data_IF_120138624997
#
_entry.id   IF_120138624997
#
_cell.length_a   1.000
_cell.length_b   1.000
_cell.length_c   1.000
_cell.angle_alpha   90.00
_cell.angle_beta   90.00
_cell.angle_gamma   90.00
#
_symmetry.space_group_name_H-M   'P 1'
#
loop_
_entity.id
_entity.type
_entity.pdbx_description
1 polymer ?
#
# COMPACT_ATOMS: atom_id res chain seq x y z
N UNK A 1 -27.53 -70.08 33.80
CA UNK A 1 -26.63 -69.09 34.96
C UNK A 1 -26.03 -67.60 34.14
N UNK A 2 -26.71 -66.43 34.27
CA UNK A 2 -25.87 -65.29 33.98
C UNK A 2 -25.21 -64.87 34.98
N UNK A 3 -24.06 -64.18 35.06
CA UNK A 3 -22.88 -63.68 35.86
C UNK A 3 -21.58 -63.48 34.99
N UNK A 4 -21.17 -61.68 34.88
CA UNK A 4 -21.62 -61.06 35.18
C UNK A 4 -20.49 -59.69 34.90
N UNK A 5 -21.36 -58.61 33.79
CA UNK A 5 -20.04 -57.88 33.14
C UNK A 5 -19.93 -56.47 34.40
N UNK A 6 -18.63 -56.69 34.71
CA UNK A 6 -18.20 -55.28 35.22
C UNK A 6 -17.89 -54.31 34.58
N UNK A 7 -18.37 -53.16 35.25
CA UNK A 7 -18.69 -51.77 35.12
C UNK A 7 -17.46 -51.21 35.69
N UNK A 8 -16.36 -50.76 35.06
CA UNK A 8 -15.41 -50.12 35.80
C UNK A 8 -16.05 -48.24 35.30
N UNK A 9 -16.35 -47.72 36.39
CA UNK A 9 -16.75 -46.43 36.27
C UNK A 9 -15.11 -45.80 36.19
N UNK A 10 -14.79 -45.36 35.09
CA UNK A 10 -13.31 -44.53 34.62
C UNK A 10 -14.25 -43.15 34.77
N UNK A 11 -14.06 -42.03 36.02
CA UNK A 11 -14.50 -41.03 36.15
C UNK A 11 -13.86 -39.90 35.16
N UNK A 12 -14.08 -39.71 33.92
CA UNK A 12 -13.24 -39.34 33.27
C UNK A 12 -13.89 -37.74 32.88
N UNK A 13 -12.99 -36.66 34.27
CA UNK A 13 -13.90 -35.01 33.95
C UNK A 13 -13.94 -34.39 32.98
N UNK A 14 -15.14 -34.32 33.01
CA UNK A 14 -15.73 -32.72 32.14
C UNK A 14 -14.68 -31.49 32.24
N UNK A 15 -13.90 -31.39 31.40
CA UNK A 15 -13.00 -30.01 31.41
C UNK A 15 -14.17 -29.23 30.77
N UNK A 16 -15.21 -29.02 31.15
CA UNK A 16 -16.10 -27.40 31.50
C UNK A 16 -15.45 -26.07 31.68
N UNK A 17 -14.44 -25.59 30.21
CA UNK A 17 -13.58 -24.74 30.38
C UNK A 17 -14.39 -23.36 30.12
N UNK A 18 -15.12 -22.56 30.76
CA UNK A 18 -15.18 -21.11 30.95
C UNK A 18 -14.94 -20.15 29.15
N UNK A 19 -16.34 -20.32 28.91
CA UNK A 19 -16.80 -19.56 28.10
C UNK A 19 -16.64 -17.95 29.25
N UNK A 20 -15.08 -17.26 28.81
CA UNK A 20 -15.06 -16.25 29.97
C UNK A 20 -13.75 -15.47 28.53
N UNK A 21 -14.15 -14.00 28.40
CA UNK A 21 -13.24 -13.42 27.69
C UNK A 21 -12.00 -13.26 28.71
N UNK A 22 -11.02 -13.33 28.14
CA UNK A 22 -9.97 -12.90 28.36
C UNK A 22 -9.23 -11.74 27.46
N UNK A 23 -9.59 -10.80 27.48
CA UNK A 23 -9.20 -9.40 27.28
C UNK A 23 -8.50 -9.86 25.81
N UNK A 24 -8.73 -8.87 24.78
CA UNK A 24 -7.88 -8.50 23.87
C UNK A 24 -7.27 -7.07 23.84
N UNK A 25 -6.13 -8.00 25.08
CA UNK A 25 -5.28 -6.37 25.46
C UNK A 25 -4.77 -6.14 23.96
N UNK A 26 -4.82 -4.85 24.32
CA UNK A 26 -4.60 -3.90 22.79
C UNK A 26 -2.90 -4.32 22.64
N UNK A 27 -3.03 -4.99 21.90
CA UNK A 27 -1.45 -4.47 20.82
C UNK A 27 -1.53 -3.13 20.96
N UNK A 28 -1.55 -2.37 21.71
CA UNK A 28 -0.88 -1.04 21.70
C UNK A 28 0.29 -0.88 20.94
N UNK A 29 -0.09 -0.54 20.05
CA UNK A 29 1.26 -0.64 18.48
C UNK A 29 2.60 0.72 19.60
N UNK A 30 3.55 0.58 19.78
CA UNK A 30 4.62 1.26 20.20
C UNK A 30 4.56 2.06 18.93
N UNK A 31 4.34 3.91 19.31
CA UNK A 31 4.02 4.52 18.11
C UNK A 31 5.59 4.69 18.18
N UNK A 32 6.24 3.69 17.57
CA UNK A 32 7.66 4.26 16.68
C UNK A 32 7.13 5.24 15.98
N UNK A 33 7.64 6.49 16.52
CA UNK A 33 7.80 7.56 14.96
C UNK A 33 8.78 7.49 14.20
N UNK A 34 7.95 6.68 13.82
CA UNK A 34 8.64 6.36 11.66
C UNK A 34 8.42 7.61 11.44
N UNK A 35 9.52 7.96 10.86
CA UNK A 35 10.08 8.95 10.08
C UNK A 35 9.16 9.13 9.14
N UNK A 36 8.31 10.68 9.37
CA UNK A 36 7.55 11.02 8.60
C UNK A 36 7.55 11.29 7.25
N UNK A 37 7.51 10.78 6.46
CA UNK A 37 8.00 10.51 4.70
C UNK A 37 6.91 9.82 4.20
N UNK A 38 6.42 10.16 3.18
CA UNK A 38 5.42 9.62 2.24
C UNK A 38 6.62 9.62 1.03
N UNK A 39 6.60 8.36 0.09
CA UNK A 39 6.95 8.46 -1.50
C UNK A 39 6.54 8.67 -2.30
N UNK A 40 5.99 9.29 -2.89
CA UNK A 40 5.59 10.19 -4.13
C UNK A 40 5.99 9.39 -5.52
N UNK A 41 5.01 8.98 -6.21
CA UNK A 41 5.36 8.59 -7.35
C UNK A 41 4.54 9.23 -8.16
N UNK A 42 5.39 10.32 -8.80
CA UNK A 42 4.67 11.47 -9.56
C UNK A 42 4.69 10.49 -11.55
N UNK A 43 3.47 10.30 -12.09
CA UNK A 43 3.59 9.67 -13.60
C UNK A 43 3.35 10.93 -14.18
N UNK A 44 3.85 10.72 -15.29
CA UNK A 44 4.28 11.90 -16.41
C UNK A 44 2.86 11.14 -17.27
N UNK A 45 1.85 11.66 -17.49
CA UNK A 45 0.63 11.03 -18.37
C UNK A 45 0.24 11.64 -19.90
N UNK A 46 1.44 12.77 -20.12
CA UNK A 46 1.68 13.32 -21.39
C UNK A 46 2.77 12.18 -22.09
N UNK A 47 1.79 11.85 -23.18
CA UNK A 47 2.82 11.17 -24.11
C UNK A 47 4.03 11.53 -24.94
N UNK A 48 4.11 13.00 -24.52
CA UNK A 48 5.84 13.59 -25.44
C UNK A 48 6.86 13.12 -24.50
N UNK A 49 6.06 13.11 -23.20
CA UNK A 49 7.23 12.78 -22.15
C UNK A 49 7.49 11.38 -22.06
N UNK A 50 7.10 10.18 -23.24
CA UNK A 50 7.31 8.43 -23.05
C UNK A 50 6.73 8.13 -21.63
N UNK A 51 5.54 8.82 -20.98
CA UNK A 51 5.03 7.65 -19.75
C UNK A 51 5.94 7.86 -18.37
N UNK A 52 6.79 8.69 -18.43
CA UNK A 52 7.85 8.17 -17.29
C UNK A 52 7.48 8.36 -15.78
N UNK A 53 7.59 7.87 -14.93
CA UNK A 53 7.56 8.11 -13.52
C UNK A 53 8.82 8.17 -12.99
N UNK A 54 8.53 9.00 -11.80
CA UNK A 54 9.55 9.92 -10.61
C UNK A 54 9.28 9.44 -9.57
N UNK A 55 10.02 9.00 -8.40
CA UNK A 55 9.78 8.87 -7.05
C UNK A 55 10.55 9.83 -6.34
N UNK A 56 9.26 10.50 -5.61
CA UNK A 56 10.33 11.48 -4.83
C UNK A 56 10.10 11.20 -3.15
N UNK A 57 10.73 11.56 -2.43
CA UNK A 57 10.46 11.67 -1.11
C UNK A 57 9.72 13.41 -0.85
N UNK A 58 8.90 12.93 0.44
CA UNK A 58 8.03 13.86 0.74
C UNK A 58 8.03 14.26 2.11
N UNK A 59 8.92 15.07 2.51
CA UNK A 59 9.42 15.04 4.45
C UNK A 59 8.65 16.18 5.06
N UNK A 60 8.69 16.27 6.41
CA UNK A 60 8.79 17.73 6.93
C UNK A 60 6.72 18.48 6.85
N UNK A 61 7.28 19.39 6.48
CA UNK A 61 6.41 20.35 6.29
C UNK A 61 4.86 20.08 5.45
N UNK A 62 5.36 19.74 4.06
CA UNK A 62 4.71 18.91 3.32
C UNK A 62 4.29 17.79 3.84
N UNK A 63 4.78 17.20 4.47
CA UNK A 63 3.62 16.02 4.69
C UNK A 63 2.64 15.88 5.30
N UNK A 64 2.19 16.94 6.07
CA UNK A 64 1.00 17.40 6.97
C UNK A 64 0.05 17.98 6.03
N UNK A 65 0.24 18.07 4.79
CA UNK A 65 -0.66 18.71 3.78
C UNK A 65 -1.22 17.74 2.66
N UNK A 66 -0.90 16.36 2.80
CA UNK A 66 -1.51 15.02 2.07
C UNK A 66 -2.05 14.90 3.49
N UNK A 67 -1.98 14.74 4.29
CA UNK A 67 -2.68 13.86 6.06
C UNK A 67 -4.51 14.72 5.93
N UNK A 68 -5.20 13.65 5.49
CA UNK A 68 -6.92 13.86 5.58
C UNK A 68 -7.33 14.10 3.73
N UNK A 69 -6.29 14.13 2.94
CA UNK A 69 -6.59 13.94 1.54
C UNK A 69 -7.18 13.00 1.07
N UNK A 70 -8.38 13.05 0.09
CA UNK A 70 -9.12 11.70 -0.27
C UNK A 70 -7.99 11.03 -1.99
N UNK A 71 -8.55 9.76 -2.60
CA UNK A 71 -8.09 9.67 -3.34
C UNK A 71 -8.92 10.40 -4.20
N UNK A 72 -8.86 10.57 -5.44
CA UNK A 72 -9.14 11.79 -6.67
C UNK A 72 -9.26 13.14 -6.30
N UNK A 73 -8.44 13.71 -5.26
CA UNK A 73 -8.04 15.01 -4.66
C UNK A 73 -7.23 15.45 -5.58
N UNK A 74 -7.31 16.46 -6.36
CA UNK A 74 -6.03 17.18 -6.43
C UNK A 74 -5.20 18.35 -5.92
N UNK A 75 -4.37 17.96 -5.81
CA UNK A 75 -3.14 18.80 -4.69
C UNK A 75 -2.03 19.68 -6.33
N UNK A 76 -1.70 20.20 -5.37
CA UNK A 76 -0.62 21.77 -6.31
C UNK A 76 1.08 20.81 -6.07
N UNK A 77 1.48 20.82 -6.99
CA UNK A 77 3.06 20.34 -7.28
C UNK A 77 3.84 20.57 -6.51
N UNK A 78 3.54 22.01 -5.92
CA UNK A 78 4.40 22.93 -5.02
C UNK A 78 4.64 22.13 -3.44
N UNK A 79 3.73 21.04 -3.10
CA UNK A 79 3.97 20.04 -1.83
C UNK A 79 4.52 18.64 -2.28
N UNK A 80 4.60 18.85 -3.43
CA UNK A 80 5.53 17.32 -3.83
C UNK A 80 7.37 17.79 -3.91
N UNK A 81 8.10 17.14 -3.17
CA UNK A 81 9.14 17.14 -3.30
C UNK A 81 10.19 18.02 -1.92
N UNK A 82 11.03 17.16 -1.98
CA UNK A 82 11.55 18.15 -0.89
C UNK A 82 13.01 19.04 -1.19
N UNK A 83 13.00 20.37 -0.40
CA UNK A 83 14.05 21.18 -0.81
C UNK A 83 14.41 21.87 -2.57
N UNK A 84 15.19 21.58 -3.36
CA UNK A 84 15.60 21.89 -4.54
C UNK A 84 14.38 21.62 -5.78
N UNK A 85 13.80 20.20 -5.11
CA UNK A 85 13.10 19.37 -6.81
C UNK A 85 11.44 20.10 -6.11
N UNK A 86 11.16 21.35 -6.71
CA UNK A 86 9.78 21.34 -6.12
C UNK A 86 9.06 21.27 -7.97
N UNK A 87 7.82 21.14 -8.02
CA UNK A 87 6.73 20.68 -8.90
C UNK A 87 6.16 22.40 -9.53
N UNK A 88 6.93 23.36 -9.49
CA UNK A 88 6.02 24.70 -9.54
C UNK A 88 5.19 24.63 -10.98
N UNK A 89 3.77 25.11 -11.00
CA UNK A 89 2.85 25.11 -11.60
C UNK A 89 2.29 23.97 -11.87
N UNK A 90 2.56 22.70 -11.49
CA UNK A 90 1.53 21.28 -11.61
C UNK A 90 0.04 21.20 -10.77
N UNK A 91 -0.21 20.63 -11.57
CA UNK A 91 -1.09 20.10 -10.62
C UNK A 91 -1.42 18.71 -10.82
N UNK A 92 -1.54 18.24 -9.80
CA UNK A 92 -1.74 16.19 -9.54
C UNK A 92 -2.89 16.01 -9.06
N UNK A 93 -3.06 14.71 -9.56
CA UNK A 93 -4.06 14.03 -8.83
C UNK A 93 -3.74 12.50 -8.19
N UNK A 94 -3.78 12.75 -6.80
CA UNK A 94 -4.12 11.60 -6.50
C UNK A 94 -4.92 9.96 -6.72
N UNK A 95 -3.78 9.01 -7.41
CA UNK A 95 -4.60 8.28 -7.85
C UNK A 95 -4.38 7.51 -7.32
N UNK A 96 -3.95 7.13 -5.82
CA UNK A 96 -4.07 5.91 -4.88
C UNK A 96 -3.03 5.96 -4.08
N UNK A 97 -3.01 4.68 -3.81
CA UNK A 97 -1.26 4.24 -2.69
C UNK A 97 -1.28 3.35 -2.10
N UNK A 98 -0.21 3.07 -1.43
CA UNK A 98 0.08 1.99 -0.45
C UNK A 98 0.21 2.12 1.04
N UNK A 99 -0.15 1.07 1.84
CA UNK A 99 0.38 0.87 3.20
C UNK A 99 1.63 0.43 3.49
N UNK A 100 2.17 0.59 4.65
CA UNK A 100 3.68 0.12 5.32
C UNK A 100 3.18 -1.28 5.14
N UNK A 101 2.25 -2.05 5.10
CA UNK A 101 2.15 -3.44 5.12
C UNK A 101 2.57 -3.66 3.45
N UNK A 102 1.99 -3.04 2.79
CA UNK A 102 1.58 -3.33 1.29
C UNK A 102 0.27 -3.18 1.05
N UNK A 103 -0.95 -3.10 1.67
CA UNK A 103 -2.17 -2.98 1.23
C UNK A 103 -2.43 -1.88 0.45
N UNK A 104 -3.08 -1.93 -0.77
CA UNK A 104 -3.81 -1.07 -1.41
C UNK A 104 -4.48 0.27 -0.72
N UNK A 105 -4.29 0.96 -0.74
CA UNK A 105 -5.55 1.97 -0.70
C UNK A 105 -6.63 1.56 -2.15
N UNK A 106 -8.30 1.61 -1.60
CA UNK A 106 -9.25 1.59 -2.49
C UNK A 106 -9.80 3.02 -2.02
N UNK A 107 -10.49 3.66 -3.66
CA UNK A 107 -11.34 5.16 -3.58
C UNK A 107 -12.59 4.49 -2.87
N UNK A 108 -13.14 3.41 -3.77
CA UNK A 108 -14.33 3.34 -2.74
C UNK A 108 -14.76 2.87 -1.08
N UNK A 109 -13.58 2.77 -0.20
CA UNK A 109 -13.58 2.44 0.76
C UNK A 109 -13.49 3.66 1.69
N UNK A 110 -14.57 4.58 2.72
CA UNK A 110 -14.30 5.57 3.00
C UNK A 110 -13.73 5.36 4.17
N UNK A 111 -12.48 6.60 4.54
CA UNK A 111 -11.44 6.96 6.07
C UNK A 111 -10.33 5.96 5.68
N UNK A 112 -9.59 6.43 6.94
CA UNK A 112 -8.29 5.93 6.89
C UNK A 112 -7.52 4.28 7.51
N UNK A 113 -8.96 3.61 8.07
CA UNK A 113 -8.40 2.54 8.62
C UNK A 113 -8.29 1.63 7.49
N UNK A 114 -8.27 0.71 7.94
CA UNK A 114 -8.27 -0.96 6.98
C UNK A 114 -9.71 -1.46 7.43
N UNK A 115 -10.22 -1.74 6.30
CA UNK A 115 -11.88 -2.72 6.13
C UNK A 115 -11.30 -3.99 5.67
N UNK A 116 -12.02 -4.87 6.27
CA UNK A 116 -11.94 -6.15 5.59
C UNK A 116 -13.10 -6.01 4.54
N UNK A 117 -13.13 -6.13 3.42
CA UNK A 117 -14.19 -6.39 2.11
C UNK A 117 -14.06 -7.73 1.42
N UNK A 118 -15.04 -8.53 0.91
CA UNK A 118 -15.51 -9.43 -0.01
C UNK A 118 -15.00 -8.89 -1.52
N UNK A 119 -14.07 -9.24 -2.11
CA UNK A 119 -14.00 -8.17 -3.58
C UNK A 119 -14.23 -9.39 -4.39
N UNK A 120 -14.37 -8.75 -5.45
CA UNK A 120 -14.20 -9.88 -6.92
C UNK A 120 -12.76 -9.38 -7.50
N UNK A 121 -12.65 -9.75 -8.81
CA UNK A 121 -10.99 -9.21 -9.86
C UNK A 121 -11.38 -7.47 -9.74
N UNK A 122 -10.22 -6.91 -9.03
CA UNK A 122 -9.47 -5.60 -9.18
C UNK A 122 -8.63 -5.33 -8.26
N UNK A 123 -8.92 -4.10 -7.67
CA UNK A 123 -7.76 -3.12 -6.87
C UNK A 123 -7.48 -4.67 -5.90
N UNK A 124 -6.44 -4.76 -5.19
CA UNK A 124 -6.08 -5.46 -4.49
C UNK A 124 -6.11 -7.12 -4.71
N UNK A 125 -6.75 -7.80 -5.90
CA UNK A 125 -7.26 -9.00 -5.87
C UNK A 125 -7.40 -9.17 -7.60
N UNK A 126 -6.24 -9.75 -8.13
CA UNK A 126 -6.59 -9.77 -9.54
C UNK A 126 -7.27 -11.08 -10.37
N UNK A 127 -7.90 -11.75 -9.32
CA UNK A 127 -9.45 -13.21 -10.19
C UNK A 127 -8.56 -13.87 -10.15
N UNK A 128 -7.41 -14.53 -9.72
CA UNK A 128 -6.50 -15.44 -10.30
C UNK A 128 -6.56 -16.79 -9.41
N UNK A 129 -6.32 -18.16 -10.22
CA UNK A 129 -6.18 -18.85 -9.11
C UNK A 129 -4.89 -19.67 -9.86
N UNK A 130 -3.83 -19.71 -9.03
CA UNK A 130 -2.70 -20.54 -9.37
C UNK A 130 -2.73 -22.14 -9.20
N UNK A 131 -2.53 -23.14 -10.18
CA UNK A 131 -2.63 -24.14 -9.89
C UNK A 131 -1.82 -25.00 -10.53
N UNK A 132 -0.91 -25.88 -9.83
CA UNK A 132 0.00 -26.52 -10.34
C UNK A 132 -0.23 -28.07 -10.77
N UNK A 133 0.26 -28.40 -12.02
CA UNK A 133 0.01 -29.45 -12.84
C UNK A 133 1.12 -29.93 -13.54
N UNK A 134 1.85 -31.09 -13.37
CA UNK A 134 3.05 -32.19 -14.08
C UNK A 134 3.92 -31.09 -13.81
N UNK A 135 4.36 -30.70 -12.65
CA UNK A 135 5.42 -29.30 -12.32
C UNK A 135 5.29 -27.94 -12.74
N UNK A 136 4.80 -27.76 -13.91
CA UNK A 136 4.26 -26.46 -14.14
C UNK A 136 2.93 -25.76 -13.19
N UNK A 137 3.26 -24.33 -13.60
CA UNK A 137 2.57 -23.28 -12.48
C UNK A 137 1.44 -22.81 -13.67
N UNK A 138 -0.07 -23.30 -13.19
CA UNK A 138 -1.15 -22.90 -14.66
C UNK A 138 -1.88 -21.41 -13.83
N UNK A 139 -1.87 -20.20 -14.74
CA UNK A 139 -2.34 -19.57 -14.29
C UNK A 139 -4.08 -19.29 -14.54
N UNK A 140 -5.34 -20.23 -13.98
CA UNK A 140 -6.56 -19.90 -14.31
C UNK A 140 -7.19 -18.77 -14.16
N UNK A 141 -8.32 -17.88 -14.92
CA UNK A 141 -9.35 -16.98 -14.57
C UNK A 141 -10.22 -17.72 -14.66
N UNK A 142 -11.02 -17.68 -13.25
CA UNK A 142 -12.37 -18.19 -13.45
C UNK A 142 -13.51 -17.14 -13.31
N UNK A 143 -14.86 -17.07 -14.04
CA UNK A 143 -15.61 -16.23 -13.31
C UNK A 143 -16.31 -16.48 -11.58
N UNK A 144 -16.64 -15.20 -11.17
CA UNK A 144 -17.03 -15.83 -9.79
C UNK A 144 -15.97 -15.98 -9.02
N UNK A 145 -15.15 -15.69 -9.11
CA UNK A 145 -13.96 -15.56 -7.65
C UNK A 145 -14.12 -14.73 -7.05
N UNK A 146 -14.65 -15.02 -5.74
CA UNK A 146 -14.68 -13.86 -4.43
C UNK A 146 -13.45 -14.40 -3.51
N UNK A 147 -12.73 -13.04 -3.33
CA UNK A 147 -12.12 -13.20 -1.83
C UNK A 147 -12.07 -12.39 -0.90
N UNK A 148 -12.15 -12.41 -0.03
CA UNK A 148 -12.15 -11.76 1.61
C UNK A 148 -10.39 -11.02 1.90
N UNK A 149 -10.54 -9.77 1.56
CA UNK A 149 -9.07 -9.15 1.57
C UNK A 149 -9.54 -7.76 2.32
N UNK A 150 -8.09 -7.49 2.94
CA UNK A 150 -7.97 -6.28 3.94
C UNK A 150 -6.96 -5.74 3.07
N UNK A 151 -8.11 -4.32 2.31
CA UNK A 151 -7.68 -2.95 1.94
C UNK A 151 -7.90 -1.93 2.88
N UNK A 152 -7.22 -0.97 2.44
CA UNK A 152 -7.03 0.23 3.42
C UNK A 152 -8.30 0.83 2.61
N UNK A 153 -9.03 2.03 3.28
CA UNK A 153 -10.00 3.02 2.96
C UNK A 153 -9.08 4.29 1.74
N UNK A 154 -9.43 5.17 1.49
CA UNK A 154 -9.50 6.40 0.11
C UNK A 154 -8.98 7.82 0.99
N UNK A 155 -8.94 7.71 2.54
CA UNK A 155 -8.20 8.75 2.80
C UNK A 155 -6.83 8.72 3.62
N UNK A 156 -5.65 9.53 3.23
CA UNK A 156 -4.55 9.75 3.16
C UNK A 156 -4.40 9.95 4.78
N UNK A 157 -3.21 8.94 5.42
CA UNK A 157 -3.31 8.68 6.71
C UNK A 157 -1.43 8.22 6.82
N UNK A 158 -1.23 8.64 8.43
CA UNK A 158 0.06 8.16 9.07
C UNK A 158 0.95 6.93 8.35
N UNK A 159 -0.13 5.57 8.41
CA UNK A 159 0.48 4.51 8.07
C UNK A 159 0.11 4.21 6.28
N UNK A 160 -0.13 5.34 5.79
CA UNK A 160 0.53 5.32 4.38
C UNK A 160 1.77 5.55 4.03
N UNK A 161 2.54 4.34 2.85
CA UNK A 161 4.18 4.45 2.80
C UNK A 161 4.33 5.10 1.88
N UNK A 162 3.61 4.63 0.18
CA UNK A 162 3.47 5.22 -0.74
C UNK A 162 1.94 5.86 -1.82
N UNK A 163 2.16 6.64 -2.30
CA UNK A 163 1.10 7.77 -2.84
C UNK A 163 1.59 7.75 -4.28
N UNK A 164 0.72 7.39 -4.66
CA UNK A 164 0.83 7.45 -6.39
C UNK A 164 -0.12 9.03 -7.04
N UNK A 165 0.47 9.44 -7.60
CA UNK A 165 0.09 10.59 -8.18
C UNK A 165 -0.08 10.74 -9.62
N UNK A 166 -0.71 11.21 -10.19
CA UNK A 166 -0.93 11.52 -11.98
C UNK A 166 -0.81 13.12 -11.96
N UNK A 167 -0.17 13.24 -13.22
CA UNK A 167 -0.46 15.26 -13.76
C UNK A 167 -1.48 14.99 -14.53
N UNK A 168 -2.41 16.40 -14.13
CA UNK A 168 -3.32 16.64 -14.80
C UNK A 168 -2.99 17.91 -15.10
N UNK A 169 -1.98 18.81 -15.36
CA UNK A 169 -1.86 19.95 -15.70
C UNK A 169 -0.33 20.14 -15.76
N UNK A 170 0.22 20.43 -16.58
CA UNK A 170 1.94 20.42 -16.69
C UNK A 170 2.39 22.19 -16.58
N UNK A 171 2.97 22.04 -16.06
CA UNK A 171 4.03 23.60 -15.35
C UNK A 171 5.01 23.87 -16.19
N UNK A 172 5.40 24.63 -15.90
CA UNK A 172 6.95 25.45 -16.63
C UNK A 172 8.13 24.81 -16.18
N UNK A 173 8.42 23.68 -17.11
CA UNK A 173 9.44 22.98 -17.77
C UNK A 173 8.88 21.78 -17.56
N UNK A 174 9.58 20.56 -18.07
CA UNK A 174 9.47 19.59 -18.03
C UNK A 174 9.96 18.47 -16.80
N UNK A 175 9.55 17.60 -16.55
CA UNK A 175 9.72 16.84 -14.64
C UNK A 175 11.36 16.15 -15.32
N UNK A 176 11.84 15.66 -16.08
CA UNK A 176 13.12 15.27 -16.38
C UNK A 176 14.15 16.01 -15.91
N UNK A 177 13.69 17.12 -16.24
CA UNK A 177 14.80 18.43 -16.20
C UNK A 177 14.61 19.11 -14.88
N UNK A 178 13.44 19.21 -14.11
CA UNK A 178 13.70 19.18 -12.68
C UNK A 178 13.62 18.36 -11.69
N UNK A 179 13.55 16.84 -12.66
CA UNK A 179 13.73 15.88 -11.26
C UNK A 179 15.46 15.00 -11.80
N UNK A 180 15.33 15.29 -12.71
CA UNK A 180 16.96 14.64 -13.50
C UNK A 180 18.30 15.92 -13.97
N UNK A 181 18.28 16.87 -13.05
CA UNK A 181 18.85 17.90 -12.97
C UNK A 181 20.35 17.35 -11.63
N UNK A 182 21.12 16.20 -11.86
CA UNK A 182 22.58 16.43 -11.48
C UNK A 182 22.78 14.54 -11.48
N UNK A 183 22.00 13.50 -11.77
CA UNK A 183 21.96 12.30 -11.81
C UNK A 183 22.58 11.66 -13.31
N UNK A 184 23.88 12.88 -13.93
CA UNK A 184 24.86 12.08 -15.00
C UNK A 184 26.22 12.83 -15.11
N UNK A 185 26.38 12.72 -13.04
CA UNK A 185 27.87 13.65 -13.12
C UNK A 185 28.61 12.76 -12.10
N UNK A 186 27.89 11.64 -11.82
CA UNK A 186 28.27 11.00 -10.87
C UNK A 186 28.75 9.59 -11.27
N UNK A 187 29.16 9.03 -11.82
CA UNK A 187 29.72 7.40 -12.52
C UNK A 187 30.55 8.11 -13.64
N UNK A 188 32.14 8.62 -13.93
CA UNK A 188 33.27 7.66 -13.03
C UNK A 188 34.34 8.50 -12.91
N UNK A 189 34.94 9.36 -12.01
CA UNK A 189 36.48 9.74 -11.97
C UNK A 189 37.54 8.68 -11.08
N UNK A 190 37.00 7.78 -11.16
CA UNK A 190 38.69 6.75 -11.02
C UNK A 190 39.06 5.67 -11.73
N UNK A 191 39.51 5.45 -12.95
CA UNK A 191 41.34 6.01 -12.69
C UNK A 191 42.18 4.60 -13.02
N UNK A 192 42.56 4.74 -14.03
CA UNK A 192 43.87 3.37 -14.61
C UNK A 192 44.62 4.49 -15.29
N UNK A 193 45.58 5.00 -15.31
CA UNK A 193 46.61 5.84 -16.58
C UNK A 193 47.83 4.62 -16.56
N UNK A 194 48.47 4.48 -17.45
CA UNK A 194 49.32 3.25 -17.99
C UNK A 194 49.12 1.91 -18.07
#
# INVERSE_FOLDING_TARGET
MRRGFSKDRGTVRLRTALIGGLCRDAVQGDQMAGEQSFKAVVNDTNPDSGGKSYALDITGANYNHFLGKKIGDSVDGMFVGDGEIVLNGYRLEITGGSDITGRPMRPDLDGSGVKSVLITAGIGYKGKKFVNKNSKEYRYKYDGLRRRRNLRGNVISQDTRQINLKVVESGKGSLAAIIGGEEAAVEQSSGEEE
#
